data_IF_388343600594
#
_entry.id   IF_388343600594
#
_cell.length_a   1.000
_cell.length_b   1.000
_cell.length_c   1.000
_cell.angle_alpha   90.00
_cell.angle_beta   90.00
_cell.angle_gamma   90.00
#
_symmetry.space_group_name_H-M   'P 1'
#
loop_
_entity.id
_entity.type
_entity.pdbx_description
1 polymer ?
#
# COMPACT_ATOMS: atom_id res chain seq x y z
N UNK A 1 44.29 -41.85 -5.57
CA UNK A 1 44.33 -40.60 -6.62
C UNK A 1 43.00 -39.98 -6.92
N UNK A 2 42.19 -40.83 -7.46
CA UNK A 2 40.51 -40.27 -7.91
C UNK A 2 39.79 -39.22 -6.88
N UNK A 3 39.60 -40.43 -5.82
CA UNK A 3 38.91 -39.70 -4.96
C UNK A 3 39.49 -38.35 -4.29
N UNK A 4 40.53 -37.98 -4.63
CA UNK A 4 41.46 -36.82 -3.71
C UNK A 4 41.12 -35.56 -4.79
N UNK A 5 41.20 -35.99 -6.12
CA UNK A 5 40.90 -35.11 -7.31
C UNK A 5 39.58 -34.58 -7.26
N UNK A 6 38.68 -35.74 -6.82
CA UNK A 6 37.16 -35.13 -6.85
C UNK A 6 36.60 -34.47 -5.53
N UNK A 7 37.26 -34.78 -4.54
CA UNK A 7 37.46 -33.61 -3.17
C UNK A 7 37.55 -32.38 -3.83
N UNK A 8 39.00 -32.10 -3.97
CA UNK A 8 39.30 -31.31 -4.59
C UNK A 8 38.56 -30.20 -5.78
N UNK A 9 37.96 -31.23 -6.68
CA UNK A 9 36.62 -29.81 -7.26
C UNK A 9 35.07 -29.65 -7.18
N UNK A 10 34.96 -30.73 -5.66
CA UNK A 10 34.04 -30.42 -4.62
C UNK A 10 34.20 -28.68 -3.96
N UNK A 11 35.19 -28.84 -3.59
CA UNK A 11 35.71 -27.81 -2.70
C UNK A 11 36.06 -26.43 -3.58
N UNK A 12 36.10 -26.48 -4.91
CA UNK A 12 36.26 -25.75 -5.86
C UNK A 12 34.80 -25.10 -6.11
N UNK A 13 33.91 -25.80 -6.24
CA UNK A 13 32.31 -25.26 -6.50
C UNK A 13 31.94 -24.64 -4.69
N UNK A 14 32.41 -24.95 -3.90
CA UNK A 14 32.23 -24.34 -2.57
C UNK A 14 32.09 -22.90 -3.01
N UNK A 15 34.32 -23.05 -3.08
CA UNK A 15 34.27 -21.96 -3.45
C UNK A 15 33.44 -20.81 -4.03
N UNK A 16 33.40 -21.17 -5.18
CA UNK A 16 32.64 -20.24 -6.52
C UNK A 16 31.28 -20.03 -5.96
N UNK A 17 30.75 -21.23 -4.96
CA UNK A 17 29.35 -20.87 -5.04
C UNK A 17 29.43 -19.66 -3.59
N UNK A 18 30.32 -19.59 -2.92
CA UNK A 18 30.19 -18.86 -1.60
C UNK A 18 31.04 -17.28 -2.37
N UNK A 19 31.54 -17.26 -3.60
CA UNK A 19 31.69 -16.35 -4.64
C UNK A 19 30.60 -15.18 -4.64
N UNK A 20 29.01 -15.64 -5.37
CA UNK A 20 28.08 -15.29 -5.99
C UNK A 20 27.64 -13.99 -4.56
N UNK A 21 27.77 -14.57 -3.65
CA UNK A 21 27.41 -13.94 -2.63
C UNK A 21 28.26 -12.86 -2.51
N UNK A 22 29.01 -12.61 -3.14
CA UNK A 22 29.94 -11.14 -3.00
C UNK A 22 28.88 -9.96 -3.57
N UNK A 23 27.88 -10.37 -4.39
CA UNK A 23 27.16 -9.53 -4.35
C UNK A 23 26.41 -8.69 -3.26
N UNK A 24 26.71 -9.42 -2.52
CA UNK A 24 25.86 -9.10 -0.96
C UNK A 24 26.10 -7.92 -0.49
N UNK A 25 27.30 -7.33 -0.92
CA UNK A 25 27.07 -5.75 -0.60
C UNK A 25 25.53 -4.94 -0.03
N UNK A 26 25.11 -5.44 -1.73
CA UNK A 26 23.94 -4.95 -1.06
C UNK A 26 23.02 -5.16 -0.67
N UNK A 27 23.21 -6.53 0.30
CA UNK A 27 22.38 -7.22 1.01
C UNK A 27 22.56 -6.40 2.53
N UNK A 28 23.78 -5.78 2.58
CA UNK A 28 23.78 -5.53 4.22
C UNK A 28 23.26 -3.88 4.16
N UNK A 29 22.60 -3.74 2.83
CA UNK A 29 21.81 -2.04 2.88
C UNK A 29 20.41 -2.76 3.53
N UNK A 30 19.90 -1.58 4.62
CA UNK A 30 18.60 -2.17 4.82
C UNK A 30 17.26 -1.65 3.60
N UNK A 31 16.77 -2.11 3.37
CA UNK A 31 15.72 -1.71 2.09
C UNK A 31 14.98 -0.50 2.72
N UNK A 32 15.36 0.39 1.73
CA UNK A 32 14.97 1.79 1.64
C UNK A 32 13.05 1.50 2.04
N UNK A 33 13.19 2.66 2.60
CA UNK A 33 11.38 2.76 2.86
C UNK A 33 11.04 3.81 2.00
N UNK A 34 10.31 3.10 1.02
CA UNK A 34 10.05 4.31 0.13
C UNK A 34 8.69 4.74 0.55
N UNK A 35 8.28 5.89 0.84
CA UNK A 35 6.96 6.48 1.32
C UNK A 35 6.42 7.35 -0.02
N UNK A 36 4.95 7.08 -0.02
CA UNK A 36 4.66 7.08 -1.26
C UNK A 36 3.76 8.81 -1.44
N UNK A 37 3.94 9.43 -2.34
CA UNK A 37 3.64 10.64 -2.84
C UNK A 37 1.96 10.73 -2.42
N UNK A 38 1.76 12.12 -2.56
CA UNK A 38 0.24 12.43 -2.19
C UNK A 38 -1.18 11.91 -3.52
N UNK A 39 -0.09 11.79 -4.36
CA UNK A 39 -0.78 11.14 -5.85
C UNK A 39 -0.73 9.83 -5.24
N UNK A 40 0.34 9.16 -5.05
CA UNK A 40 0.31 7.87 -4.99
C UNK A 40 -0.85 7.22 -4.02
N UNK A 41 -0.76 8.09 -2.82
CA UNK A 41 -1.80 7.76 -1.83
C UNK A 41 -2.76 7.68 -2.02
N UNK A 42 -2.94 9.18 -3.29
CA UNK A 42 -4.87 8.62 -3.79
C UNK A 42 -5.14 8.14 -4.85
N UNK A 43 -4.35 7.50 -5.17
CA UNK A 43 -4.44 6.26 -6.05
C UNK A 43 -4.62 5.44 -5.43
N UNK A 44 -4.14 5.05 -4.59
CA UNK A 44 -4.26 3.73 -3.36
C UNK A 44 -5.64 3.70 -2.60
N UNK A 45 -5.67 4.94 -2.27
CA UNK A 45 -7.19 5.10 -1.66
C UNK A 45 -8.43 5.22 -2.24
N UNK A 46 -7.82 5.33 -4.08
CA UNK A 46 -9.00 5.15 -5.08
C UNK A 46 -9.19 3.76 -5.21
N UNK A 47 -8.66 2.97 -5.17
CA UNK A 47 -8.62 1.28 -5.47
C UNK A 47 -9.27 1.06 -4.44
N UNK A 48 -9.09 1.48 -2.90
CA UNK A 48 -9.87 0.55 -1.96
C UNK A 48 -11.32 1.11 -1.90
N UNK A 49 -11.56 2.48 -2.22
CA UNK A 49 -12.70 3.16 -2.66
C UNK A 49 -13.28 1.84 -3.78
N UNK A 50 -13.04 1.49 -4.91
CA UNK A 50 -13.33 1.06 -6.14
C UNK A 50 -14.10 -0.28 -5.35
N UNK A 51 -13.07 -1.11 -4.67
CA UNK A 51 -13.36 -2.49 -3.88
C UNK A 51 -14.53 -2.53 -2.89
N UNK A 52 -14.42 -0.97 -1.85
CA UNK A 52 -15.52 -0.83 -0.68
C UNK A 52 -16.90 -0.85 -1.58
N UNK A 53 -17.04 0.30 -2.65
CA UNK A 53 -18.34 0.13 -3.28
C UNK A 53 -18.67 -0.71 -3.72
N UNK A 54 -17.92 -1.48 -4.36
CA UNK A 54 -18.15 -2.83 -5.73
C UNK A 54 -18.75 -3.71 -4.52
N UNK A 55 -18.25 -4.03 -3.22
CA UNK A 55 -18.64 -4.93 -2.39
C UNK A 55 -19.37 -3.96 -1.30
N UNK A 56 -19.82 -3.18 -1.70
CA UNK A 56 -20.91 -2.78 -0.98
C UNK A 56 -20.42 -2.14 0.62
N UNK A 57 -19.32 -2.36 0.91
CA UNK A 57 -18.67 -2.24 2.42
C UNK A 57 -18.69 -0.74 3.10
N UNK A 58 -19.09 0.31 2.05
CA UNK A 58 -19.57 1.07 2.41
C UNK A 58 -20.48 1.60 3.52
N UNK A 59 -21.63 0.70 3.51
CA UNK A 59 -22.69 0.68 4.21
C UNK A 59 -22.48 0.61 5.52
N UNK A 60 -21.47 0.12 6.39
CA UNK A 60 -21.10 -0.15 7.93
C UNK A 60 -20.99 1.57 8.41
N UNK A 61 -21.40 2.48 8.28
CA UNK A 61 -21.09 3.82 7.94
C UNK A 61 -22.86 4.52 7.90
N UNK A 62 -22.45 5.54 8.49
CA UNK A 62 -23.99 6.09 8.37
C UNK A 62 -23.59 7.34 7.14
N UNK A 63 -24.58 7.61 6.18
CA UNK A 63 -24.84 8.34 5.45
C UNK A 63 -24.97 9.40 6.18
N UNK A 64 -24.42 10.88 5.19
CA UNK A 64 -24.47 11.94 6.23
C UNK A 64 -24.21 12.95 5.40
N UNK A 65 -25.18 14.19 5.22
CA UNK A 65 -25.33 14.37 3.42
C UNK A 65 -25.01 14.22 2.38
N UNK A 66 -25.43 12.84 2.05
CA UNK A 66 -25.55 12.16 0.83
C UNK A 66 -24.09 11.26 0.47
N UNK A 67 -23.26 11.57 1.53
CA UNK A 67 -22.29 11.26 1.34
C UNK A 67 -21.48 10.23 2.92
N UNK A 68 -21.31 8.68 2.27
CA UNK A 68 -20.68 7.66 3.38
C UNK A 68 -19.25 8.10 3.52
N UNK A 69 -18.69 8.55 4.50
CA UNK A 69 -17.66 8.74 4.95
C UNK A 69 -16.98 7.68 5.79
N UNK A 70 -16.37 6.94 4.91
CA UNK A 70 -15.00 6.15 5.80
C UNK A 70 -13.48 6.70 5.83
N UNK A 71 -13.62 6.80 7.03
CA UNK A 71 -12.24 7.53 8.03
C UNK A 71 -10.83 6.72 7.73
N UNK A 72 -9.50 6.73 7.53
CA UNK A 72 -8.76 5.86 7.90
C UNK A 72 -8.73 4.96 8.99
N UNK A 73 -9.21 5.55 9.80
CA UNK A 73 -9.54 4.67 10.88
C UNK A 73 -10.52 3.07 10.83
N UNK A 74 -11.68 3.87 10.36
CA UNK A 74 -12.88 2.67 10.22
C UNK A 74 -12.38 1.79 8.78
N UNK A 75 -11.15 2.10 7.74
CA UNK A 75 -11.09 1.73 6.63
C UNK A 75 -10.15 0.21 7.51
N UNK A 76 -9.67 1.07 7.94
CA UNK A 76 -8.47 -0.11 9.00
C UNK A 76 -8.52 -0.97 9.88
N UNK A 77 -9.68 -0.31 11.15
CA UNK A 77 -10.39 -0.93 12.25
C UNK A 77 -11.30 -1.84 11.65
N UNK A 78 -12.26 -1.47 10.93
CA UNK A 78 -13.35 -2.08 10.21
C UNK A 78 -13.04 -2.99 9.59
N UNK A 79 -12.63 -2.82 7.76
CA UNK A 79 -12.27 -3.38 6.93
C UNK A 79 -11.06 -3.90 6.54
N UNK A 80 -10.05 -4.02 7.86
CA UNK A 80 -8.96 -4.83 7.40
C UNK A 80 -8.13 -4.19 6.68
N UNK A 81 -8.11 -3.35 5.81
CA UNK A 81 -7.16 -2.78 5.08
C UNK A 81 -5.93 -2.13 5.46
N UNK A 82 -5.02 -2.11 4.87
CA UNK A 82 -3.73 -1.68 5.22
C UNK A 82 -3.08 -0.08 4.75
N UNK A 83 -3.56 0.92 6.13
CA UNK A 83 -3.07 2.05 5.65
C UNK A 83 -2.15 2.50 6.23
N UNK A 84 -1.40 1.70 6.47
CA UNK A 84 0.34 2.68 7.23
C UNK A 84 1.26 3.07 6.38
N UNK A 85 0.74 3.19 5.14
CA UNK A 85 1.80 3.61 4.34
C UNK A 85 0.99 5.38 3.73
N UNK A 86 0.16 5.19 4.76
CA UNK A 86 -0.89 6.96 4.95
C UNK A 86 0.07 7.68 5.63
N UNK A 87 1.10 8.49 5.54
CA UNK A 87 1.94 9.29 6.32
C UNK A 87 2.79 10.46 4.96
N UNK A 88 2.66 11.71 5.83
CA UNK A 88 3.11 12.49 4.77
C UNK A 88 4.62 12.15 4.69
N UNK A 89 5.21 12.25 3.04
CA UNK A 89 6.44 11.88 2.74
C UNK A 89 7.38 12.80 2.81
N UNK A 90 7.45 13.88 3.66
CA UNK A 90 8.11 14.84 4.23
C UNK A 90 8.55 14.54 5.71
N UNK A 91 7.62 14.74 6.06
CA UNK A 91 7.72 14.37 7.81
C UNK A 91 7.47 13.22 8.64
N UNK A 92 7.14 12.43 7.59
CA UNK A 92 6.78 10.64 7.83
C UNK A 92 5.62 10.68 8.74
N UNK A 93 4.88 11.81 9.20
CA UNK A 93 3.86 12.06 10.46
C UNK A 93 2.35 11.20 9.33
N UNK A 94 1.94 10.65 10.43
CA UNK A 94 0.63 9.55 9.70
C UNK A 94 -0.30 10.69 9.11
N UNK A 95 -1.26 10.86 8.52
CA UNK A 95 -1.99 11.97 7.43
C UNK A 95 -3.47 11.64 8.92
N UNK A 96 -4.10 12.83 9.10
CA UNK A 96 -5.03 12.69 9.83
C UNK A 96 -5.88 11.49 9.61
N UNK A 97 -6.01 10.36 10.58
CA UNK A 97 -6.92 9.20 10.41
C UNK A 97 -8.32 9.42 10.59
N UNK A 98 -8.83 10.44 10.82
CA UNK A 98 -10.15 10.75 11.10
C UNK A 98 -10.59 11.37 9.73
N UNK A 99 -10.00 12.48 9.34
CA UNK A 99 -9.97 13.38 8.00
C UNK A 99 -10.00 12.92 6.70
N UNK A 100 -8.45 12.18 6.64
CA UNK A 100 -8.27 11.00 5.60
C UNK A 100 -8.96 10.12 5.61
N UNK A 101 -9.81 9.70 4.17
CA UNK A 101 -10.80 8.48 3.58
C UNK A 101 -11.14 8.60 2.44
N UNK A 102 -12.53 7.78 2.72
CA UNK A 102 -12.85 7.81 1.13
C UNK A 102 -13.99 7.95 1.46
N UNK A 103 -15.11 8.89 0.48
CA UNK A 103 -16.30 9.21 0.28
C UNK A 103 -17.46 8.18 -0.77
N UNK A 104 -17.96 7.93 -0.62
CA UNK A 104 -19.08 7.33 -1.55
C UNK A 104 -20.17 7.99 -1.48
N UNK A 105 -20.33 9.18 -2.69
CA UNK A 105 -21.69 9.72 -3.04
C UNK A 105 -22.82 8.90 -4.14
N UNK A 106 -23.56 7.99 -3.71
CA UNK A 106 -24.27 7.37 -4.18
C UNK A 106 -25.45 7.88 -4.88
N UNK A 107 -26.03 9.04 -4.37
CA UNK A 107 -26.73 9.82 -4.68
C UNK A 107 -26.63 10.72 -5.94
N UNK A 108 -25.43 10.95 -5.76
CA UNK A 108 -24.70 12.27 -7.18
C UNK A 108 -24.05 11.38 -8.45
N UNK A 109 -24.42 10.24 -8.93
CA UNK A 109 -24.19 9.77 -9.70
C UNK A 109 -24.27 9.58 -11.05
N UNK A 110 -24.91 10.54 -11.23
CA UNK A 110 -25.34 11.85 -12.56
C UNK A 110 -24.07 12.31 -12.77
N UNK A 111 -23.50 12.97 -11.59
CA UNK A 111 -22.53 14.21 -11.56
C UNK A 111 -21.17 13.41 -11.75
N UNK A 112 -20.59 12.55 -11.96
CA UNK A 112 -19.66 11.91 -12.19
C UNK A 112 -19.68 10.71 -13.37
N UNK A 113 -19.44 11.79 -14.89
CA UNK A 113 -19.98 11.47 -16.40
C UNK A 113 -19.20 10.79 -16.43
N UNK A 114 -18.09 10.25 -16.53
CA UNK A 114 -16.41 9.87 -16.70
C UNK A 114 -16.44 8.53 -15.52
N UNK A 115 -16.76 8.68 -14.57
CA UNK A 115 -16.51 7.37 -13.79
C UNK A 115 -17.37 6.75 -13.19
N UNK A 116 -17.27 5.49 -13.71
CA UNK A 116 -18.05 3.96 -12.83
C UNK A 116 -18.40 4.35 -11.15
N UNK A 117 -17.58 4.44 -10.20
CA UNK A 117 -17.70 4.64 -9.24
C UNK A 117 -17.77 6.01 -8.67
N UNK A 118 -18.92 6.50 -7.39
CA UNK A 118 -18.81 7.74 -7.08
C UNK A 118 -18.38 8.11 -5.88
N UNK A 119 -16.83 7.88 -6.01
CA UNK A 119 -15.92 8.31 -5.00
C UNK A 119 -14.95 9.65 -5.15
N UNK A 120 -14.96 10.36 -3.58
CA UNK A 120 -14.56 10.70 -3.64
C UNK A 120 -13.45 10.76 -2.21
N UNK A 121 -12.32 11.22 -2.71
CA UNK A 121 -10.92 11.07 -1.67
C UNK A 121 -10.64 12.10 -0.96
N UNK A 122 -9.94 12.20 -0.04
CA UNK A 122 -10.29 13.00 0.98
C UNK A 122 -8.55 12.83 1.69
N UNK A 123 -8.07 13.93 1.73
CA UNK A 123 -6.39 13.38 1.79
C UNK A 123 -6.08 14.39 2.78
N UNK A 124 -5.71 14.76 4.13
CA UNK A 124 -5.11 15.63 5.08
C UNK A 124 -3.89 14.55 5.76
N UNK A 125 -2.98 15.51 5.11
CA UNK A 125 -1.67 14.51 5.40
C UNK A 125 -0.60 15.73 4.94
N UNK A 126 -0.66 17.11 6.06
CA UNK A 126 0.09 18.06 6.34
C UNK A 126 0.67 18.13 7.48
#
# INVERSE_FOLDING_TARGET
>A
MKKIFTILLVCLFVLTGCNKDETKPNETKKPEIKYLTKMEMNIKLTEYGKEIYKNEKYKIVEKKDGIYFLSLNTIKDKLGYDVSMMVNPDTHESCDMDKTGIGVDVDNLKNYEYKEEPLLIYLFCD
#
